data_IF_118772073317
#
_entry.id   IF_118772073317
#
_cell.length_a   1.000
_cell.length_b   1.000
_cell.length_c   1.000
_cell.angle_alpha   90.00
_cell.angle_beta   90.00
_cell.angle_gamma   90.00
#
_symmetry.space_group_name_H-M   'P 1'
#
loop_
_entity.id
_entity.type
_entity.pdbx_description
1 polymer ?
#
# COMPACT_ATOMS: atom_id res chain seq x y z
N UNK A 1 -8.92 -12.59 -10.07
CA UNK A 1 -8.54 -11.57 -9.71
C UNK A 1 -9.92 -10.68 -9.24
N UNK A 2 -10.36 -9.97 -8.27
CA UNK A 2 -11.85 -9.57 -8.02
C UNK A 2 -11.06 -8.29 -7.86
N UNK A 3 -11.79 -7.02 -7.50
CA UNK A 3 -11.68 -5.98 -7.70
C UNK A 3 -12.55 -5.44 -6.12
N UNK A 4 -12.26 -5.32 -4.99
CA UNK A 4 -12.83 -4.94 -3.79
C UNK A 4 -12.03 -3.76 -3.37
N UNK A 5 -11.59 -3.06 -4.57
CA UNK A 5 -11.15 -1.30 -3.88
C UNK A 5 -11.31 -0.40 -5.40
N UNK A 6 -12.04 0.74 -4.94
CA UNK A 6 -12.45 1.79 -5.97
C UNK A 6 -11.99 2.78 -5.86
N UNK A 7 -11.04 3.52 -6.74
CA UNK A 7 -10.91 4.83 -6.38
C UNK A 7 -11.74 6.05 -6.50
N UNK A 8 -12.35 6.96 -5.49
CA UNK A 8 -13.19 7.45 -5.83
C UNK A 8 -13.05 8.91 -6.10
N UNK A 9 -11.94 9.28 -6.18
CA UNK A 9 -11.42 10.81 -6.42
C UNK A 9 -10.03 11.02 -6.73
N UNK A 10 -9.33 11.68 -7.71
CA UNK A 10 -8.27 11.65 -8.03
C UNK A 10 -7.20 12.16 -6.68
N UNK A 11 -5.96 11.42 -7.26
CA UNK A 11 -4.70 11.96 -6.00
C UNK A 11 -3.59 11.97 -6.60
N UNK A 12 -2.47 12.56 -6.53
CA UNK A 12 -1.21 12.36 -6.87
C UNK A 12 -0.67 11.51 -7.00
N UNK A 13 0.06 10.66 -7.59
CA UNK A 13 0.84 9.51 -7.71
C UNK A 13 2.52 9.59 -6.77
N UNK A 14 1.85 8.94 -5.92
CA UNK A 14 3.01 8.73 -5.05
C UNK A 14 4.54 8.56 -5.60
N UNK A 15 4.66 7.39 -6.53
CA UNK A 15 6.01 7.09 -7.64
C UNK A 15 6.37 8.70 -7.93
N UNK A 16 5.80 9.42 -8.43
CA UNK A 16 6.16 10.37 -9.25
C UNK A 16 6.34 11.93 -8.83
N UNK A 17 5.85 11.55 -7.43
CA UNK A 17 5.99 13.36 -6.76
C UNK A 17 7.15 12.66 -5.42
N UNK A 18 7.50 14.04 -5.05
CA UNK A 18 8.62 14.36 -3.80
C UNK A 18 8.15 13.52 -2.61
N UNK A 19 8.62 13.18 -1.64
CA UNK A 19 8.14 12.53 -0.85
C UNK A 19 7.24 13.66 0.22
N UNK A 20 7.62 14.92 0.55
CA UNK A 20 7.32 15.72 0.51
C UNK A 20 5.95 15.97 0.52
N UNK A 21 5.11 16.07 -1.05
CA UNK A 21 3.82 15.95 -1.90
C UNK A 21 3.49 14.55 -2.05
N UNK A 22 3.66 13.88 -1.64
CA UNK A 22 3.03 12.81 -1.08
C UNK A 22 1.90 12.60 -0.32
N UNK A 23 0.53 11.98 -1.31
CA UNK A 23 -0.53 11.66 -0.41
C UNK A 23 -0.42 10.86 1.19
N UNK A 24 -0.63 11.66 2.32
CA UNK A 24 -0.95 10.70 3.34
C UNK A 24 -1.73 9.69 3.48
N UNK A 25 -1.99 8.95 4.38
CA UNK A 25 -2.58 7.72 4.53
C UNK A 25 -4.33 8.24 4.20
N UNK A 26 -4.72 9.39 5.56
CA UNK A 26 -6.21 9.78 5.53
C UNK A 26 -6.69 10.11 3.85
N UNK A 27 -5.74 10.82 3.26
CA UNK A 27 -6.02 11.09 1.81
C UNK A 27 -6.57 9.92 1.10
N UNK A 28 -5.73 8.78 0.71
CA UNK A 28 -6.10 7.45 0.35
C UNK A 28 -7.22 7.12 0.77
N UNK A 29 -7.23 7.09 2.12
CA UNK A 29 -8.42 6.26 2.76
C UNK A 29 -9.81 7.08 2.39
N UNK A 30 -10.18 8.22 2.79
CA UNK A 30 -10.94 9.31 1.84
C UNK A 30 -11.13 9.11 0.72
N UNK A 31 -10.34 8.69 -0.62
CA UNK A 31 -10.85 8.80 -1.92
C UNK A 31 -10.58 7.00 -2.69
N UNK A 32 -10.35 5.95 -1.78
CA UNK A 32 -10.73 4.74 -2.05
C UNK A 32 -12.07 3.69 -1.61
N UNK A 33 -12.79 3.79 -2.09
CA UNK A 33 -13.63 2.55 -1.48
C UNK A 33 -13.62 1.20 -1.42
N UNK A 34 -13.89 0.61 -0.37
CA UNK A 34 -13.71 -1.25 -0.17
C UNK A 34 -15.08 -1.34 -0.35
N UNK A 35 -15.18 -2.45 -1.35
CA UNK A 35 -16.38 -3.10 -1.23
C UNK A 35 -16.21 -4.64 -0.64
N UNK A 36 -17.05 -5.14 0.39
CA UNK A 36 -17.38 -6.50 1.14
C UNK A 36 -17.77 -7.28 0.03
N UNK A 37 -16.90 -8.04 -0.18
CA UNK A 37 -17.33 -9.64 -1.05
C UNK A 37 -18.49 -10.23 -0.66
N UNK A 38 -19.38 -10.99 -1.50
CA UNK A 38 -20.21 -12.15 -1.14
C UNK A 38 -19.28 -13.09 -0.12
N UNK A 39 -18.42 -13.61 -0.89
CA UNK A 39 -17.66 -14.42 0.17
C UNK A 39 -16.54 -13.84 0.34
N UNK A 40 -16.17 -13.82 1.79
CA UNK A 40 -14.91 -13.34 2.39
C UNK A 40 -14.38 -14.32 2.88
N UNK A 41 -12.52 -14.06 1.58
CA UNK A 41 -11.79 -15.06 1.58
C UNK A 41 -10.62 -14.74 2.78
N UNK A 42 -10.25 -16.08 3.66
CA UNK A 42 -9.43 -15.98 4.41
C UNK A 42 -8.00 -14.93 4.58
N UNK A 43 -7.83 -14.59 3.06
CA UNK A 43 -6.67 -14.12 2.64
C UNK A 43 -6.68 -13.45 1.18
N UNK A 44 -6.12 -12.30 1.61
CA UNK A 44 -6.43 -11.07 0.79
C UNK A 44 -4.88 -10.95 0.39
N UNK A 45 -4.64 -11.04 -0.77
CA UNK A 45 -3.43 -10.13 -1.37
C UNK A 45 -3.21 -9.20 -2.13
N UNK A 46 -2.90 -7.80 -2.08
CA UNK A 46 -3.29 -6.69 -2.64
C UNK A 46 -2.26 -6.34 -3.10
N UNK A 47 -1.88 -6.60 -4.87
CA UNK A 47 -0.95 -6.43 -5.67
C UNK A 47 -0.71 -4.89 -6.20
N UNK A 48 0.65 -4.28 -5.98
CA UNK A 48 0.85 -3.22 -6.54
C UNK A 48 2.17 -3.66 -7.40
N UNK A 49 2.53 -2.28 -8.27
CA UNK A 49 3.74 -2.44 -8.98
C UNK A 49 4.54 -1.28 -8.59
N UNK A 50 4.65 -0.77 -7.84
CA UNK A 50 5.91 0.06 -7.03
C UNK A 50 5.54 0.86 -6.08
N UNK A 51 6.06 -0.23 -4.56
CA UNK A 51 5.87 -0.07 -3.32
C UNK A 51 7.46 1.47 -3.18
N UNK A 52 6.37 2.40 -2.67
CA UNK A 52 7.49 3.54 -1.65
C UNK A 52 7.22 3.58 -0.76
N UNK A 53 6.63 4.68 -0.05
CA UNK A 53 6.38 4.85 1.24
C UNK A 53 5.50 3.82 1.88
N UNK A 54 4.47 3.14 1.25
CA UNK A 54 3.54 1.81 1.33
C UNK A 54 2.03 2.87 1.98
N UNK A 55 1.85 4.14 1.67
CA UNK A 55 0.88 4.44 2.14
C UNK A 55 -0.38 4.56 1.20
N UNK A 56 -0.42 4.21 0.11
CA UNK A 56 -1.07 3.55 -0.49
C UNK A 56 -1.92 2.53 -0.17
N UNK A 57 -0.63 1.51 -0.06
CA UNK A 57 -0.91 0.25 0.41
C UNK A 57 -1.15 -0.26 1.78
N UNK A 58 -1.40 0.50 2.60
CA UNK A 58 -1.32 0.48 3.65
C UNK A 58 -2.75 0.76 3.47
N UNK A 59 -3.35 1.84 3.15
CA UNK A 59 -4.90 2.28 2.97
C UNK A 59 -5.64 1.61 2.55
N UNK A 60 -5.41 0.77 1.74
CA UNK A 60 -6.11 -0.24 1.08
C UNK A 60 -5.99 -1.32 1.86
N UNK A 61 -4.62 -1.74 2.63
CA UNK A 61 -5.00 -2.92 3.51
C UNK A 61 -6.14 -2.57 4.48
N UNK A 62 -5.99 -1.52 5.39
CA UNK A 62 -7.11 -0.57 6.41
C UNK A 62 -8.17 -0.70 5.99
N UNK A 63 -8.64 -0.60 4.55
CA UNK A 63 -9.73 -0.22 4.20
C UNK A 63 -10.87 -1.66 3.89
N UNK A 64 -9.26 -3.07 3.58
CA UNK A 64 -10.22 -4.20 3.53
C UNK A 64 -10.35 -4.92 4.61
N UNK A 65 -9.33 -4.49 5.71
CA UNK A 65 -9.78 -4.89 7.22
C UNK A 65 -10.88 -4.46 7.80
N UNK A 66 -11.45 -3.31 7.33
CA UNK A 66 -12.72 -3.19 7.73
C UNK A 66 -13.40 -3.50 7.34
N UNK A 67 -14.00 -3.99 5.55
CA UNK A 67 -14.73 -5.02 5.35
C UNK A 67 -14.64 -6.35 5.34
N UNK A 68 -13.53 -6.88 5.53
CA UNK A 68 -13.33 -8.26 5.70
C UNK A 68 -12.50 -8.44 6.88
N UNK A 69 -12.59 -8.23 8.31
CA UNK A 69 -11.97 -8.31 9.02
C UNK A 69 -11.40 -9.71 9.83
N UNK A 70 -11.85 -10.91 9.71
CA UNK A 70 -11.35 -12.18 9.31
C UNK A 70 -10.81 -12.35 8.74
N UNK A 71 -10.48 -11.37 7.41
CA UNK A 71 -9.06 -11.99 6.55
C UNK A 71 -7.29 -11.51 7.38
N UNK A 72 -6.63 -12.65 6.54
CA UNK A 72 -5.40 -12.28 6.55
C UNK A 72 -5.00 -10.95 5.02
N UNK A 73 -4.60 -9.83 5.66
CA UNK A 73 -4.11 -9.06 3.72
C UNK A 73 -2.95 -8.93 4.21
N UNK A 74 -2.39 -9.50 3.21
CA UNK A 74 -0.67 -9.20 2.33
C UNK A 74 -0.91 -8.50 1.11
N UNK A 75 0.45 -7.38 1.07
CA UNK A 75 0.73 -6.91 -0.14
C UNK A 75 1.62 -7.33 -0.77
N UNK A 76 1.77 -7.69 -1.98
CA UNK A 76 2.77 -7.73 -2.79
C UNK A 76 2.93 -7.12 -3.74
N UNK A 77 3.91 -6.36 -3.82
CA UNK A 77 4.73 -5.52 -5.28
C UNK A 77 6.08 -5.90 -5.91
N UNK A 78 5.92 -5.65 -7.03
CA UNK A 78 6.83 -6.07 -7.86
C UNK A 78 8.20 -5.06 -7.37
N UNK A 79 7.94 -4.00 -7.52
CA UNK A 79 9.03 -3.02 -7.24
C UNK A 79 8.93 -2.16 -6.14
N UNK A 80 10.47 -2.05 -5.41
CA UNK A 80 9.99 -1.53 -3.81
C UNK A 80 11.49 -0.33 -4.32
N UNK A 81 10.89 1.12 -3.47
CA UNK A 81 12.12 2.02 -3.81
C UNK A 81 12.92 2.01 -2.40
N UNK A 82 14.08 1.98 -2.53
CA UNK A 82 15.15 1.86 -1.47
C UNK A 82 15.88 3.52 -0.87
N UNK A 83 15.39 4.38 -1.59
CA UNK A 83 15.93 5.57 -1.48
C UNK A 83 17.43 5.95 -1.96
N UNK A 84 17.90 6.94 -1.91
CA UNK A 84 19.23 7.18 -2.35
C UNK A 84 20.14 5.95 -1.89
N UNK A 85 20.71 5.23 -3.10
CA UNK A 85 22.32 4.57 -2.76
C UNK A 85 23.29 5.29 -3.79
N UNK A 86 24.01 5.32 -3.39
CA UNK A 86 25.54 6.13 -3.88
C UNK A 86 25.79 4.76 -4.77
N UNK A 87 25.94 3.23 -4.53
CA UNK A 87 26.58 2.46 -5.53
C UNK A 87 25.74 1.69 -5.52
N UNK A 88 25.14 0.90 -6.68
CA UNK A 88 24.25 -0.09 -6.65
C UNK A 88 24.91 -1.08 -7.60
N UNK A 89 25.12 -2.18 -6.58
CA UNK A 89 26.10 -2.99 -7.31
C UNK A 89 25.50 -4.14 -8.07
N UNK A 90 24.00 -4.85 -7.28
CA UNK A 90 23.19 -5.45 -8.05
C UNK A 90 21.20 -5.16 -7.43
N UNK A 91 20.90 -6.14 -8.41
CA UNK A 91 19.79 -5.77 -8.30
C UNK A 91 19.19 -6.65 -6.41
N UNK A 92 18.84 -5.73 -5.64
CA UNK A 92 18.62 -6.35 -4.43
C UNK A 92 17.29 -7.61 -4.39
N UNK A 93 17.61 -8.96 -3.77
CA UNK A 93 16.79 -9.95 -3.41
C UNK A 93 15.56 -9.66 -2.91
N UNK A 94 14.36 -10.70 -3.29
CA UNK A 94 12.73 -10.41 -2.87
C UNK A 94 12.88 -10.44 -1.37
N UNK A 95 12.42 -9.86 -0.77
CA UNK A 95 11.76 -9.91 1.19
C UNK A 95 11.19 -9.46 1.05
N UNK A 96 10.54 -10.19 2.36
CA UNK A 96 9.20 -9.89 3.27
C UNK A 96 9.67 -9.16 4.35
N UNK A 97 8.83 -7.89 4.47
CA UNK A 97 9.09 -7.01 5.67
C UNK A 97 7.43 -6.31 6.30
N UNK A 98 7.40 -5.35 6.85
CA UNK A 98 6.02 -4.96 7.65
C UNK A 98 5.71 -3.51 7.01
N UNK A 99 4.83 -2.92 7.21
CA UNK A 99 4.36 -1.21 6.76
C UNK A 99 3.82 -0.80 8.24
N UNK A 100 4.38 -0.32 8.80
CA UNK A 100 3.57 0.53 10.10
C UNK A 100 2.96 2.06 9.71
N UNK A 101 2.27 1.92 10.12
CA UNK A 101 1.13 3.18 10.17
C UNK A 101 1.14 4.15 11.45
N UNK A 102 1.64 5.57 11.10
CA UNK A 102 1.78 6.07 12.47
C UNK A 102 0.45 6.88 12.18
N UNK A 103 -0.52 7.67 14.08
CA UNK A 103 -1.31 8.41 13.64
C UNK A 103 -1.27 10.19 12.75
N UNK A 104 0.37 10.23 12.55
CA UNK A 104 0.41 11.75 11.82
C UNK A 104 0.29 10.85 9.94
N UNK A 105 -0.38 10.07 9.57
CA UNK A 105 -1.12 9.66 8.24
C UNK A 105 0.32 9.12 7.26
N UNK A 106 1.58 8.84 8.46
CA UNK A 106 3.01 8.48 8.02
C UNK A 106 3.31 7.12 7.83
N UNK A 107 3.93 6.67 6.66
CA UNK A 107 3.87 4.78 7.00
C UNK A 107 6.09 4.94 7.30
N UNK A 108 6.11 3.46 7.86
CA UNK A 108 7.44 3.05 7.91
C UNK A 108 7.82 2.05 7.28
N UNK A 109 8.49 1.70 6.46
CA UNK A 109 8.48 -0.11 5.76
C UNK A 109 9.82 -0.71 6.36
N UNK A 110 9.62 -1.59 6.58
CA UNK A 110 11.09 -2.52 7.01
C UNK A 110 10.98 -3.61 6.28
N UNK A 111 11.56 -4.22 5.18
CA UNK A 111 12.62 -3.23 4.13
C UNK A 111 11.53 -2.77 3.18
#
# INVERSE_FOLDING_TARGET
MQTYLTRTKAVPRSSNSPTAERPLVPVHLDSIEAERPFFVPDKITIVDDVLTMGRTSFACAELLRAACPNAEIRIFAMIRTQGLQNDIEKIVDPATGVIVGYPSGKTHRDP
#
